data_IF_469804623966
#
_entry.id   IF_469804623966
#
_cell.length_a   1.000
_cell.length_b   1.000
_cell.length_c   1.000
_cell.angle_alpha   90.00
_cell.angle_beta   90.00
_cell.angle_gamma   90.00
#
_symmetry.space_group_name_H-M   'P 1'
#
loop_
_entity.id
_entity.type
_entity.pdbx_description
1 polymer ?
#
# COMPACT_ATOMS: atom_id res chain seq x y z
N UNK A 1 -3.42 13.32 -21.23
CA UNK A 1 -4.86 13.45 -20.98
C UNK A 1 -5.49 13.48 -19.05
N UNK A 2 -6.60 14.02 -19.34
CA UNK A 2 -6.93 14.62 -18.01
C UNK A 2 -8.20 13.72 -17.45
N UNK A 3 -8.38 13.59 -16.26
CA UNK A 3 -9.40 12.58 -15.23
C UNK A 3 -9.16 13.17 -14.20
N UNK A 4 -10.85 12.98 -13.93
CA UNK A 4 -11.30 13.24 -12.65
C UNK A 4 -11.30 11.97 -11.53
N UNK A 5 -10.47 12.29 -10.38
CA UNK A 5 -10.76 11.17 -9.33
C UNK A 5 -11.04 11.73 -7.78
N UNK A 6 -12.06 11.03 -7.60
CA UNK A 6 -13.01 11.09 -5.95
C UNK A 6 -12.42 10.52 -4.88
N UNK A 7 -12.80 11.18 -4.06
CA UNK A 7 -12.30 10.05 -2.66
C UNK A 7 -13.30 8.89 -2.68
N UNK A 8 -14.72 8.87 -3.09
CA UNK A 8 -16.19 8.06 -2.75
C UNK A 8 -16.85 8.00 -4.27
N UNK A 9 -16.92 6.97 -4.73
CA UNK A 9 -18.10 6.90 -5.70
C UNK A 9 -18.66 7.92 -5.42
N UNK A 10 -19.42 9.05 -6.24
CA UNK A 10 -20.49 9.80 -6.49
C UNK A 10 -20.34 11.15 -5.79
N UNK A 11 -18.69 11.37 -5.10
CA UNK A 11 -18.43 12.54 -4.20
C UNK A 11 -18.94 14.20 -5.38
N UNK A 12 -19.56 15.15 -5.12
CA UNK A 12 -19.19 15.85 -6.37
C UNK A 12 -18.26 16.73 -5.90
N UNK A 13 -17.41 17.02 -5.53
CA UNK A 13 -16.00 17.52 -5.47
C UNK A 13 -14.72 16.48 -5.75
N UNK A 14 -14.40 16.43 -7.08
CA UNK A 14 -13.16 15.65 -7.64
C UNK A 14 -11.61 16.65 -7.74
N UNK A 15 -10.84 15.45 -8.16
CA UNK A 15 -9.59 16.35 -8.19
C UNK A 15 -8.90 15.97 -9.46
N UNK A 16 -9.29 17.00 -10.50
CA UNK A 16 -8.83 17.13 -11.99
C UNK A 16 -6.91 16.53 -11.65
N UNK A 17 -6.58 15.73 -12.61
CA UNK A 17 -5.21 15.55 -12.77
C UNK A 17 -4.97 14.97 -14.35
N UNK A 18 -3.98 15.38 -15.25
CA UNK A 18 -3.40 15.38 -16.10
C UNK A 18 -2.56 14.21 -16.26
N UNK A 19 -2.81 13.20 -16.75
CA UNK A 19 -1.78 11.91 -16.78
C UNK A 19 -0.88 12.38 -18.27
N UNK A 20 0.20 12.63 -18.00
CA UNK A 20 1.50 13.13 -18.18
C UNK A 20 1.76 11.83 -18.93
N UNK A 21 2.41 10.86 -18.29
CA UNK A 21 2.72 9.25 -18.53
C UNK A 21 2.39 8.05 -18.04
N UNK A 22 2.60 7.23 -18.74
CA UNK A 22 2.13 5.73 -17.62
C UNK A 22 3.20 5.04 -17.97
N UNK A 23 3.69 4.30 -17.55
CA UNK A 23 4.94 2.52 -17.57
C UNK A 23 3.86 1.46 -16.32
N UNK A 24 3.69 0.65 -17.21
CA UNK A 24 3.63 -0.45 -16.94
C UNK A 24 4.59 -0.70 -15.30
N UNK A 25 3.63 -1.69 -14.41
CA UNK A 25 4.58 -2.11 -13.18
C UNK A 25 3.92 -3.22 -13.06
N UNK A 26 3.21 -3.75 -13.05
CA UNK A 26 2.40 -5.05 -12.34
C UNK A 26 1.37 -6.03 -13.33
N UNK A 27 0.75 -7.20 -13.69
CA UNK A 27 -0.48 -7.21 -13.58
C UNK A 27 -0.29 -8.73 -12.33
N UNK A 28 -1.75 -8.39 -12.15
CA UNK A 28 -2.18 -9.51 -11.11
C UNK A 28 -3.39 -10.04 -11.05
N UNK A 29 -3.82 -11.14 -10.38
CA UNK A 29 -5.62 -11.54 -10.60
C UNK A 29 -6.39 -10.87 -10.82
N UNK A 30 -6.37 -9.38 -10.11
CA UNK A 30 -7.13 -8.49 -9.78
C UNK A 30 -7.28 -7.21 -10.89
N UNK A 31 -6.19 -6.87 -11.58
CA UNK A 31 -5.86 -5.89 -12.71
C UNK A 31 -4.41 -5.57 -12.68
N UNK A 32 -4.44 -4.30 -13.73
CA UNK A 32 -3.22 -3.90 -13.74
C UNK A 32 -2.35 -2.85 -13.18
N UNK A 33 -1.41 -2.68 -12.73
CA UNK A 33 -1.13 -1.32 -12.18
C UNK A 33 0.31 -0.60 -13.17
N UNK A 34 -0.31 0.62 -12.98
CA UNK A 34 1.05 1.82 -13.61
C UNK A 34 1.64 2.95 -13.15
N UNK A 35 2.56 2.86 -13.18
CA UNK A 35 3.25 4.40 -12.52
C UNK A 35 2.59 5.18 -13.74
N UNK A 36 2.23 6.21 -12.92
CA UNK A 36 1.55 7.19 -13.85
C UNK A 36 2.30 8.72 -13.39
N UNK A 37 2.73 9.59 -14.12
CA UNK A 37 3.01 10.53 -13.90
C UNK A 37 1.94 11.66 -14.06
N UNK A 38 1.51 12.57 -13.16
CA UNK A 38 0.28 13.22 -13.40
C UNK A 38 0.85 14.28 -13.02
N UNK A 39 0.13 15.78 -13.34
CA UNK A 39 -0.30 17.22 -13.14
C UNK A 39 -1.32 17.02 -12.30
N UNK A 40 -0.98 17.96 -10.67
CA UNK A 40 -2.10 17.99 -10.26
C UNK A 40 -1.98 19.91 -10.20
N UNK A 41 -2.37 20.63 -10.17
CA UNK A 41 -2.35 22.33 -10.50
C UNK A 41 -1.10 22.83 -10.97
N UNK A 42 -0.12 23.01 -10.28
CA UNK A 42 1.06 23.29 -10.93
C UNK A 42 2.16 22.50 -10.60
N UNK A 43 2.01 21.44 -10.03
CA UNK A 43 2.80 20.21 -9.43
C UNK A 43 2.65 19.07 -10.40
N UNK A 44 3.78 18.57 -10.75
CA UNK A 44 4.27 16.72 -10.88
C UNK A 44 4.20 15.98 -9.65
N UNK A 45 3.98 15.25 -10.14
CA UNK A 45 3.56 14.06 -8.90
C UNK A 45 3.47 12.49 -9.41
N UNK A 46 4.56 11.83 -8.75
CA UNK A 46 4.38 9.95 -9.55
C UNK A 46 3.19 9.55 -8.59
N UNK A 47 1.91 8.85 -9.25
CA UNK A 47 1.22 7.90 -8.52
C UNK A 47 0.88 6.61 -9.01
N UNK A 48 0.57 5.95 -8.38
CA UNK A 48 0.32 4.17 -9.61
C UNK A 48 -1.51 4.48 -9.63
N UNK A 49 -1.88 4.13 -10.90
CA UNK A 49 -2.96 3.92 -11.49
C UNK A 49 -3.08 2.13 -11.23
N UNK A 50 -4.14 1.59 -10.31
CA UNK A 50 -4.60 0.07 -11.00
C UNK A 50 -6.07 0.20 -11.49
N UNK A 51 -5.98 -0.37 -12.93
CA UNK A 51 -7.04 -0.80 -13.72
C UNK A 51 -7.81 -1.94 -13.17
N UNK A 52 -8.83 -2.29 -12.96
CA UNK A 52 -9.43 -3.72 -11.86
C UNK A 52 -10.50 -4.42 -13.45
N UNK A 53 -10.13 -5.60 -13.10
CA UNK A 53 -10.67 -6.55 -14.18
C UNK A 53 -12.34 -6.32 -13.57
N UNK A 54 -13.29 -5.90 -12.33
CA UNK A 54 -14.21 -6.37 -12.37
C UNK A 54 -14.73 -4.64 -11.39
N UNK A 55 -15.77 -4.10 -11.73
CA UNK A 55 -16.28 -3.16 -10.78
C UNK A 55 -16.25 -3.24 -8.94
N UNK A 56 -16.78 -4.32 -8.62
CA UNK A 56 -17.24 -4.86 -7.50
C UNK A 56 -15.41 -5.05 -6.48
N UNK A 57 -14.51 -5.38 -7.35
CA UNK A 57 -13.18 -5.05 -6.96
C UNK A 57 -12.67 -3.43 -6.44
N UNK A 58 -13.12 -2.77 -7.14
CA UNK A 58 -12.62 -1.39 -6.32
C UNK A 58 -13.15 -0.67 -5.73
N UNK A 59 -15.53 -1.13 -5.31
CA UNK A 59 -15.75 -0.66 -4.49
C UNK A 59 -15.36 -1.30 -3.02
N UNK A 60 -14.80 -3.11 -2.91
CA UNK A 60 -13.96 -3.97 -2.36
C UNK A 60 -13.13 -2.90 -1.91
N UNK A 61 -12.55 -2.91 -2.57
CA UNK A 61 -11.03 -1.95 -2.17
C UNK A 61 -10.33 -0.71 -1.58
N UNK A 62 -11.83 0.13 -2.25
CA UNK A 62 -11.94 1.39 -1.56
C UNK A 62 -12.96 1.14 0.06
N UNK A 63 -13.61 0.14 0.09
CA UNK A 63 -14.00 0.07 1.26
C UNK A 63 -12.75 -0.17 2.50
N UNK A 64 -12.40 -1.56 2.47
CA UNK A 64 -11.19 -1.75 2.62
C UNK A 64 -10.07 -1.02 2.86
N UNK A 65 -9.61 0.10 2.38
CA UNK A 65 -9.31 0.71 2.43
C UNK A 65 -9.16 1.76 3.41
N UNK A 66 -10.76 2.59 3.46
CA UNK A 66 -11.17 3.32 4.47
C UNK A 66 -11.21 2.34 5.45
N UNK A 67 -11.48 1.25 6.17
CA UNK A 67 -11.47 0.83 7.19
C UNK A 67 -10.21 0.67 7.75
N UNK A 68 -9.39 0.34 7.05
CA UNK A 68 -7.90 0.53 7.53
C UNK A 68 -7.49 1.37 7.55
N UNK A 69 -7.76 2.54 7.20
CA UNK A 69 -7.61 3.66 7.25
C UNK A 69 -8.25 4.96 8.53
N UNK A 70 -9.25 4.08 8.85
CA UNK A 70 -10.29 4.94 9.89
C UNK A 70 -9.71 3.88 11.25
N UNK A 71 -9.24 2.65 11.17
CA UNK A 71 -8.67 1.79 12.32
C UNK A 71 -7.28 2.02 12.50
N UNK A 72 -6.66 3.40 12.16
CA UNK A 72 -4.91 3.72 12.53
C UNK A 72 -4.29 3.06 11.69
N UNK A 73 -4.43 2.02 10.86
CA UNK A 73 -3.44 1.05 10.53
C UNK A 73 -2.65 2.47 9.23
N UNK A 74 -1.64 1.99 9.15
CA UNK A 74 -0.47 2.51 8.48
C UNK A 74 -0.66 2.39 6.69
N UNK A 75 -1.63 2.89 5.83
CA UNK A 75 -1.92 2.75 4.59
C UNK A 75 -1.28 4.32 4.05
N UNK A 76 -1.07 3.91 2.44
CA UNK A 76 -0.89 4.98 1.69
C UNK A 76 -2.14 6.20 1.81
N UNK A 77 -1.12 7.64 1.84
CA UNK A 77 -2.35 8.53 2.17
C UNK A 77 -3.17 9.10 1.04
N UNK A 78 -3.13 8.52 -0.83
CA UNK A 78 -3.95 8.55 -1.29
C UNK A 78 -4.58 7.24 -2.08
N UNK A 79 -5.86 7.28 -2.03
CA UNK A 79 -6.65 5.98 -2.76
C UNK A 79 -7.53 6.75 -3.36
N UNK A 80 -8.00 6.90 -4.80
CA UNK A 80 -9.33 7.24 -5.04
C UNK A 80 -9.63 7.01 -6.19
N UNK A 81 -10.62 7.43 -6.51
CA UNK A 81 -11.55 6.29 -7.71
C UNK A 81 -11.75 7.28 -9.00
N UNK A 82 -11.60 7.14 -10.11
CA UNK A 82 -11.74 7.34 -11.40
C UNK A 82 -13.30 7.41 -11.85
N UNK A 83 -13.54 8.77 -12.58
CA UNK A 83 -15.08 9.10 -12.63
C UNK A 83 -16.08 7.71 -13.11
N UNK A 84 -15.02 6.89 -13.60
CA UNK A 84 -15.61 5.40 -14.54
C UNK A 84 -16.27 4.71 -13.80
N UNK A 85 -15.35 5.01 -12.47
CA UNK A 85 -15.48 3.75 -11.57
C UNK A 85 -14.41 2.35 -11.97
N UNK A 86 -13.96 2.54 -13.01
CA UNK A 86 -12.81 1.14 -12.95
C UNK A 86 -11.35 1.17 -12.71
N UNK A 87 -11.42 2.74 -12.73
CA UNK A 87 -9.93 2.87 -11.61
C UNK A 87 -9.40 3.42 -10.30
N UNK A 88 -8.18 3.46 -9.80
CA UNK A 88 -8.02 3.95 -8.56
C UNK A 88 -6.73 4.84 -9.16
N UNK A 89 -6.24 5.49 -8.68
CA UNK A 89 -5.18 6.75 -8.63
C UNK A 89 -4.57 6.20 -6.80
N UNK A 90 -3.22 6.22 -6.81
CA UNK A 90 -2.86 6.08 -5.05
C UNK A 90 -0.99 6.37 -5.24
N UNK A 91 -1.10 6.64 -4.05
CA UNK A 91 0.41 7.22 -3.76
C UNK A 91 1.47 6.03 -4.00
N UNK A 92 2.60 6.41 -4.95
CA UNK A 92 3.37 5.19 -5.55
C UNK A 92 4.21 4.73 -4.11
N UNK A 93 4.58 5.53 -3.58
CA UNK A 93 5.40 5.43 -2.32
C UNK A 93 7.13 6.10 -2.81
N UNK A 94 7.12 5.57 -3.93
CA UNK A 94 8.30 5.88 -4.57
C UNK A 94 8.91 7.84 -4.72
N UNK A 95 10.01 7.77 -3.93
CA UNK A 95 10.57 9.26 -3.77
C UNK A 95 11.84 9.73 -4.49
N UNK A 96 12.25 10.79 -5.08
CA UNK A 96 13.64 10.57 -5.11
C UNK A 96 14.91 9.86 -4.37
N UNK A 97 14.55 9.72 -2.64
CA UNK A 97 15.32 8.97 -1.93
C UNK A 97 14.78 7.58 -1.76
N UNK A 98 13.66 7.32 -2.09
CA UNK A 98 13.17 6.05 -1.43
C UNK A 98 12.23 5.08 -2.66
N UNK A 99 12.99 3.65 -2.14
CA UNK A 99 11.68 3.27 -3.23
C UNK A 99 10.57 2.19 -2.30
N UNK A 100 9.82 2.43 -3.18
CA UNK A 100 8.86 1.25 -2.49
C UNK A 100 8.71 -0.24 -2.81
N UNK A 101 8.86 -1.28 -2.02
CA UNK A 101 8.49 -2.60 -2.49
C UNK A 101 7.95 -3.55 -1.97
N UNK A 102 6.67 -3.80 -2.83
CA UNK A 102 5.93 -4.92 -2.53
C UNK A 102 5.81 -6.13 -2.44
N UNK A 103 5.36 -7.04 -2.61
CA UNK A 103 5.98 -8.32 -2.64
C UNK A 103 5.43 -8.92 -3.74
N UNK A 104 5.24 -8.70 -4.89
CA UNK A 104 5.22 -8.88 -6.30
C UNK A 104 6.86 -9.38 -6.96
N UNK A 105 7.45 -8.60 -5.93
CA UNK A 105 9.14 -8.78 -7.21
C UNK A 105 10.10 -10.07 -6.34
N UNK A 106 9.94 -10.76 -7.26
CA UNK A 106 10.53 -12.00 -6.77
C UNK A 106 11.85 -11.49 -7.15
N UNK A 107 12.88 -11.04 -6.40
CA UNK A 107 14.10 -11.26 -6.57
C UNK A 107 14.53 -9.73 -7.86
N UNK A 108 13.73 -9.22 -8.55
CA UNK A 108 13.36 -8.67 -10.03
C UNK A 108 13.59 -6.83 -9.41
N UNK A 109 12.86 -6.99 -8.25
CA UNK A 109 12.87 -5.11 -7.76
C UNK A 109 14.30 -4.65 -7.54
N UNK A 110 14.98 -5.22 -7.11
CA UNK A 110 16.27 -4.55 -6.47
C UNK A 110 17.57 -3.81 -7.94
N UNK A 111 17.08 -5.01 -8.80
CA UNK A 111 17.88 -4.96 -10.42
C UNK A 111 16.88 -3.42 -11.27
N UNK A 112 15.35 -3.64 -11.15
CA UNK A 112 14.67 -2.71 -11.85
C UNK A 112 14.84 -1.54 -11.45
N UNK A 113 15.09 -1.30 -10.05
CA UNK A 113 14.79 -0.08 -9.24
C UNK A 113 16.53 0.46 -9.02
N UNK A 114 17.80 -0.17 -9.69
CA UNK A 114 18.85 -0.56 -9.65
C UNK A 114 19.35 -0.06 -8.09
N UNK A 115 18.88 -0.93 -7.02
CA UNK A 115 18.94 -0.69 -5.47
C UNK A 115 20.37 -1.90 -5.56
N UNK A 116 21.41 -1.41 -5.02
CA UNK A 116 22.67 -2.47 -4.39
C UNK A 116 21.51 -3.52 -3.14
N UNK A 117 22.22 -4.74 -2.95
CA UNK A 117 22.21 -5.29 -2.34
C UNK A 117 22.03 -4.58 -0.56
N UNK A 118 21.05 -4.86 -0.29
CA UNK A 118 21.12 -4.36 1.03
C UNK A 118 21.98 -5.52 2.13
N UNK A 119 23.11 -4.88 2.58
CA UNK A 119 23.57 -5.53 3.42
C UNK A 119 23.24 -5.48 5.03
N UNK A 120 22.89 -4.40 5.55
CA UNK A 120 21.94 -4.32 7.12
C UNK A 120 20.92 -3.60 6.89
N UNK A 121 20.25 -3.86 7.96
CA UNK A 121 18.32 -2.86 8.52
C UNK A 121 19.63 -2.32 9.77
N UNK A 122 19.38 -0.77 9.75
CA UNK A 122 20.23 0.08 10.53
C UNK A 122 18.81 0.29 12.12
N UNK A 123 17.77 -0.19 11.61
CA UNK A 123 16.51 -0.04 12.86
C UNK A 123 15.81 -1.57 13.00
N UNK A 124 16.58 -2.27 12.99
CA UNK A 124 15.50 -3.66 12.52
C UNK A 124 14.56 -3.92 13.96
N UNK A 125 15.24 -3.42 14.94
CA UNK A 125 14.56 -3.75 15.82
C UNK A 125 12.76 -2.70 16.20
N UNK A 126 13.43 -1.15 15.96
CA UNK A 126 12.07 -0.88 15.50
C UNK A 126 11.39 -0.68 15.19
N UNK A 127 11.73 -1.23 13.84
CA UNK A 127 10.98 -1.67 12.43
C UNK A 127 10.24 -2.65 13.16
N UNK A 128 10.88 -4.22 14.01
CA UNK A 128 10.14 -4.96 14.14
C UNK A 128 9.05 -4.70 15.38
N UNK A 129 9.41 -3.39 16.10
CA UNK A 129 8.22 -3.05 17.11
C UNK A 129 6.97 -2.18 16.25
N UNK A 130 7.21 -1.18 15.78
CA UNK A 130 6.27 -0.70 14.82
C UNK A 130 5.67 -1.67 13.82
N UNK A 131 5.65 -2.87 13.38
CA UNK A 131 5.08 -3.51 12.59
C UNK A 131 4.06 -4.66 13.25
N UNK A 132 4.71 -4.92 14.39
CA UNK A 132 4.01 -5.38 15.29
C UNK A 132 2.85 -4.53 16.03
N UNK A 133 2.80 -3.59 16.47
CA UNK A 133 2.22 -2.30 16.29
C UNK A 133 0.84 -2.36 15.63
N UNK A 134 1.19 -2.09 14.42
CA UNK A 134 0.29 -2.68 13.19
C UNK A 134 -0.40 -3.58 13.31
N UNK A 135 0.27 -4.63 13.41
CA UNK A 135 -0.54 -6.29 13.69
C UNK A 135 -1.35 -6.22 14.78
N UNK A 136 -1.01 -5.22 16.09
CA UNK A 136 -1.93 -5.69 16.72
C UNK A 136 -3.44 -4.42 16.73
N UNK A 137 -3.31 -3.34 16.09
CA UNK A 137 -4.13 -2.43 15.43
C UNK A 137 -5.11 -3.27 14.84
N UNK A 138 -4.69 -3.88 13.36
CA UNK A 138 -5.51 -4.78 13.08
C UNK A 138 -5.86 -5.90 13.62
N UNK A 139 -5.48 -6.68 14.70
CA UNK A 139 -6.21 -7.81 15.30
C UNK A 139 -7.53 -7.12 15.86
N UNK A 140 -7.42 -5.73 16.76
CA UNK A 140 -8.34 -5.46 17.55
C UNK A 140 -9.02 -4.47 16.94
N UNK A 141 -9.14 -4.24 15.42
CA UNK A 141 -10.00 -4.16 14.71
C UNK A 141 -10.75 -5.18 13.57
N UNK A 142 -10.65 -6.32 14.40
CA UNK A 142 -10.85 -7.28 13.02
C UNK A 142 -10.18 -7.26 11.88
N UNK A 143 -9.49 -7.02 11.45
CA UNK A 143 -8.67 -6.60 9.87
C UNK A 143 -7.79 -7.61 9.71
N UNK A 144 -8.10 -8.64 8.72
CA UNK A 144 -7.09 -9.53 8.41
C UNK A 144 -5.96 -8.74 6.89
N UNK A 145 -4.72 -9.34 7.27
CA UNK A 145 -3.66 -8.54 6.53
C UNK A 145 -3.48 -9.59 5.84
N UNK A 146 -3.14 -9.76 4.52
CA UNK A 146 -2.45 -10.39 3.67
C UNK A 146 -0.99 -10.47 3.82
N UNK A 147 -0.39 -11.92 3.18
CA UNK A 147 1.09 -11.87 3.15
C UNK A 147 1.41 -10.62 2.24
N UNK A 148 0.88 -10.02 1.21
CA UNK A 148 1.73 -9.40 0.19
C UNK A 148 1.32 -8.18 0.02
N UNK A 149 0.39 -8.05 1.40
CA UNK A 149 -0.30 -6.60 1.75
C UNK A 149 1.09 -4.87 2.03
N UNK A 150 1.87 -5.46 2.96
CA UNK A 150 3.09 -5.17 3.63
C UNK A 150 4.29 -4.86 2.35
N UNK A 151 3.89 -2.88 2.05
CA UNK A 151 5.02 -2.56 0.94
C UNK A 151 5.99 -1.69 2.32
N UNK A 152 7.39 -1.88 1.62
CA UNK A 152 8.88 -1.60 2.22
C UNK A 152 9.35 -0.79 1.84
N UNK A 153 9.63 0.82 2.27
CA UNK A 153 10.61 1.97 2.01
C UNK A 153 12.01 1.51 2.44
N UNK A 154 12.62 1.40 1.22
CA UNK A 154 14.28 1.22 0.96
C UNK A 154 14.90 2.00 0.67
N UNK A 155 15.99 3.13 0.72
CA UNK A 155 16.84 4.25 0.44
C UNK A 155 17.19 3.70 -0.69
N UNK A 156 17.46 4.46 -1.80
CA UNK A 156 18.21 4.31 -2.75
C UNK A 156 19.55 4.67 -2.85
N UNK A 157 20.07 3.68 -3.16
CA UNK A 157 21.78 3.71 -3.39
C UNK A 157 22.59 3.37 -2.16
N UNK A 158 21.53 3.32 -1.14
CA UNK A 158 22.24 2.83 0.18
C UNK A 158 22.56 1.07 0.45
N UNK A 159 23.60 0.38 1.14
CA UNK A 159 23.44 -1.06 1.38
C UNK A 159 23.14 -1.10 3.01
N UNK A 160 22.82 -0.01 3.77
CA UNK A 160 22.66 0.12 5.09
C UNK A 160 21.31 1.00 5.14
N UNK A 161 20.58 0.76 5.08
CA UNK A 161 19.06 0.98 5.09
C UNK A 161 18.05 1.20 6.14
N UNK A 162 17.88 2.53 6.55
CA UNK A 162 16.65 2.03 7.70
C UNK A 162 15.55 1.80 6.91
N UNK A 163 14.82 0.05 7.34
CA UNK A 163 13.09 -0.24 6.76
C UNK A 163 12.14 0.85 7.59
N UNK A 164 11.40 1.09 6.76
CA UNK A 164 9.68 1.68 7.06
C UNK A 164 8.87 0.63 6.08
N UNK A 165 7.58 0.80 6.68
CA UNK A 165 6.42 -0.14 5.58
C UNK A 165 5.42 0.78 5.72
N UNK A 166 4.18 0.39 4.61
CA UNK A 166 2.79 0.95 4.74
C UNK A 166 1.95 -0.74 4.30
N UNK A 167 0.70 -0.68 4.45
CA UNK A 167 0.07 -1.59 4.00
C UNK A 167 -0.30 -1.30 2.23
N UNK A 168 -0.10 -1.79 1.22
CA UNK A 168 0.01 -1.28 0.07
C UNK A 168 -1.24 -1.57 -0.54
N UNK A 169 -0.99 -2.99 -0.22
CA UNK A 169 -2.27 -3.72 -1.71
C UNK A 169 -3.44 -3.66 -0.41
N UNK A 170 -4.28 -3.10 -0.79
CA UNK A 170 -5.70 -3.26 0.26
C UNK A 170 -6.69 -3.81 0.12
N UNK A 171 -6.17 -4.30 -1.55
CA UNK A 171 -7.68 -4.75 -2.16
C UNK A 171 -7.68 -6.62 -1.28
N UNK A 172 -6.84 -7.11 -0.52
CA UNK A 172 -6.63 -8.10 0.45
C UNK A 172 -6.69 -8.13 1.64
N UNK A 173 -7.04 -6.65 1.97
CA UNK A 173 -7.11 -6.40 3.63
C UNK A 173 -8.73 -6.56 3.84
N UNK A 174 -9.29 -7.25 4.26
CA UNK A 174 -10.65 -7.09 4.87
C UNK A 174 -11.50 -7.62 6.58
N UNK A 175 -12.38 -7.04 6.69
CA UNK A 175 -12.85 -7.53 8.28
C UNK A 175 -13.13 -8.72 7.87
N UNK A 176 -12.49 -9.60 8.98
CA UNK A 176 -13.30 -11.41 9.11
C UNK A 176 -14.88 -11.16 9.75
N UNK A 177 -15.51 -12.02 9.46
CA UNK A 177 -16.71 -12.64 9.74
C UNK A 177 -16.31 -13.46 11.41
N UNK A 178 -16.69 -13.36 12.67
CA UNK A 178 -16.10 -13.42 13.80
C UNK A 178 -15.26 -15.40 14.57
N UNK A 179 -15.38 -15.72 13.61
CA UNK A 179 -14.81 -16.90 13.75
C UNK A 179 -13.37 -17.19 13.63
N UNK A 180 -12.36 -16.32 14.02
CA UNK A 180 -11.07 -16.21 13.98
C UNK A 180 -10.62 -15.45 15.69
N UNK A 181 -11.14 -15.29 16.93
CA UNK A 181 -11.34 -14.22 17.84
C UNK A 181 -9.97 -14.69 18.88
N UNK A 182 -9.91 -16.39 18.63
CA UNK A 182 -8.83 -16.29 19.56
C UNK A 182 -7.58 -16.32 18.97
N UNK A 183 -7.32 -16.17 17.90
CA UNK A 183 -5.58 -16.07 16.83
C UNK A 183 -5.40 -14.70 17.46
N UNK A 184 -6.66 -13.65 17.31
CA UNK A 184 -6.33 -12.29 17.66
C UNK A 184 -6.50 -12.09 19.47
N UNK A 185 -6.88 -12.74 20.33
CA UNK A 185 -6.75 -12.48 21.53
C UNK A 185 -5.38 -13.02 22.15
N UNK A 186 -4.87 -13.66 20.98
CA UNK A 186 -3.46 -14.37 21.51
C UNK A 186 -2.12 -12.86 21.30
N UNK A 187 -2.51 -13.23 19.61
CA UNK A 187 -1.83 -11.90 18.94
C UNK A 187 -1.97 -10.51 20.39
N UNK A 188 -3.17 -10.01 21.00
CA UNK A 188 -3.23 -8.89 21.51
C UNK A 188 -2.66 -9.28 23.48
N UNK A 189 -2.45 -10.23 23.71
CA UNK A 189 -1.66 -10.89 25.04
C UNK A 189 -0.24 -11.12 24.71
N UNK A 190 0.57 -11.09 23.27
CA UNK A 190 1.88 -11.35 23.45
C UNK A 190 2.83 -9.99 23.49
N UNK A 191 3.78 -9.97 23.93
CA UNK A 191 4.85 -9.46 24.00
C UNK A 191 5.45 -9.24 23.12
N UNK A 192 6.47 -8.60 21.76
CA UNK A 192 7.29 -8.45 21.04
C UNK A 192 8.20 -8.99 21.36
N UNK A 193 9.07 -9.42 22.68
CA UNK A 193 9.97 -10.21 22.79
C UNK A 193 9.39 -11.62 22.99
N UNK A 194 8.23 -12.10 23.01
CA UNK A 194 8.22 -13.15 23.08
C UNK A 194 8.04 -13.62 21.24
N UNK A 195 8.36 -13.28 20.58
CA UNK A 195 8.40 -13.70 19.37
C UNK A 195 10.11 -13.69 18.36
N UNK A 196 10.96 -13.23 19.32
CA UNK A 196 12.19 -13.41 19.11
C UNK A 196 12.95 -14.43 19.99
N UNK A 197 12.69 -15.61 20.51
CA UNK A 197 13.22 -16.17 21.71
C UNK A 197 12.68 -17.05 21.86
#
# INVERSE_FOLDING_TARGET
MKETFYKHKGDVKGTEVEIKSQKYLSEGGRGVAFQVEVKIGSKDRIFVTKKFSQEKEIERALRNYQEAKQSGLKVFTTYRIDQTGKRILMTSGHTKDDVCLGSVNEGRSLQYYNLPKIKSITNLNEFMQKYFEQAKIAANSRIHIMHDVPFFFVKRGEENSPLDFVLGDTDTVYKRKERSWLDYQKLLQMNISELFW
#
